data_IF_677902931580
#
_entry.id   IF_677902931580
#
_cell.length_a   1.000
_cell.length_b   1.000
_cell.length_c   1.000
_cell.angle_alpha   90.00
_cell.angle_beta   90.00
_cell.angle_gamma   90.00
#
_symmetry.space_group_name_H-M   'P 1'
#
loop_
_entity.id
_entity.type
_entity.pdbx_description
1 polymer ?
#
# COMPACT_ATOMS: atom_id res chain seq x y z
N UNK A 1 2.76 -5.62 -26.74
CA UNK A 1 3.51 -6.27 -25.60
C UNK A 1 4.76 -5.15 -25.02
N UNK A 2 5.02 -4.42 -23.95
CA UNK A 2 5.85 -3.53 -23.71
C UNK A 2 6.71 -4.28 -22.18
N UNK A 3 7.68 -4.18 -22.95
CA UNK A 3 8.86 -4.78 -22.00
C UNK A 3 9.11 -4.70 -20.26
N UNK A 4 8.77 -5.51 -19.31
CA UNK A 4 8.95 -5.30 -18.45
C UNK A 4 10.57 -5.06 -17.70
N UNK A 5 11.11 -3.89 -18.29
CA UNK A 5 12.81 -4.16 -17.99
C UNK A 5 13.43 -2.60 -17.74
N UNK A 6 11.95 -2.08 -17.10
CA UNK A 6 12.35 -0.62 -16.22
C UNK A 6 12.05 -0.41 -14.99
N UNK A 7 11.38 -1.58 -14.44
CA UNK A 7 10.88 -1.15 -13.51
C UNK A 7 11.61 -1.20 -11.77
N UNK A 8 11.39 -0.40 -11.15
CA UNK A 8 12.03 -0.21 -9.72
C UNK A 8 12.28 -1.17 -8.89
N UNK A 9 12.07 -2.65 -9.41
CA UNK A 9 11.89 -3.79 -8.23
C UNK A 9 12.98 -3.56 -7.47
N UNK A 10 14.49 -3.87 -8.15
CA UNK A 10 15.45 -4.26 -7.11
C UNK A 10 15.58 -3.38 -6.15
N UNK A 11 15.25 -1.88 -6.27
CA UNK A 11 15.44 -0.54 -5.35
C UNK A 11 14.36 -0.75 -4.36
N UNK A 12 12.88 -1.15 -4.78
CA UNK A 12 11.73 -1.11 -4.06
C UNK A 12 12.36 -2.50 -2.73
N UNK A 13 12.33 -3.26 -3.58
CA UNK A 13 13.08 -4.73 -2.69
C UNK A 13 13.97 -4.70 -1.37
N UNK A 14 15.00 -3.53 -1.69
CA UNK A 14 15.87 -2.81 -1.21
C UNK A 14 15.36 -1.90 0.16
N UNK A 15 14.53 -1.45 -0.25
CA UNK A 15 13.36 -0.29 0.63
C UNK A 15 12.67 -1.22 1.41
N UNK A 16 11.76 -2.24 1.18
CA UNK A 16 11.49 -3.08 2.02
C UNK A 16 11.80 -3.80 3.15
N UNK A 17 13.39 -4.39 2.22
CA UNK A 17 14.22 -4.91 3.23
C UNK A 17 14.79 -3.94 4.47
N UNK A 18 15.07 -2.89 4.42
CA UNK A 18 15.20 -1.74 5.03
C UNK A 18 14.28 -1.23 5.91
N UNK A 19 13.29 -1.43 5.46
CA UNK A 19 11.78 -0.91 6.45
C UNK A 19 11.16 -2.23 7.52
N UNK A 20 11.82 -3.51 7.30
CA UNK A 20 11.35 -4.69 7.39
C UNK A 20 12.07 -5.02 8.66
N UNK A 21 13.59 -4.78 8.06
CA UNK A 21 14.69 -5.58 8.72
C UNK A 21 14.84 -6.90 8.81
N UNK A 22 14.26 -7.50 7.56
CA UNK A 22 13.99 -8.60 6.80
C UNK A 22 14.53 -9.16 5.43
N UNK A 23 15.53 -9.55 4.60
CA UNK A 23 15.88 -9.72 3.60
C UNK A 23 14.18 -9.95 2.30
N UNK A 24 14.20 -9.15 1.59
CA UNK A 24 13.11 -9.24 0.85
C UNK A 24 13.49 -9.77 -0.86
N UNK A 25 13.38 -10.10 -1.92
CA UNK A 25 13.62 -10.53 -2.83
C UNK A 25 12.06 -11.06 -3.99
N UNK A 26 11.60 -10.00 -4.97
CA UNK A 26 10.50 -9.89 -5.62
C UNK A 26 11.28 -11.56 -6.71
N UNK A 27 10.20 -12.27 -6.72
CA UNK A 27 10.34 -13.16 -7.73
C UNK A 27 9.60 -13.18 -8.96
N UNK A 28 8.14 -12.30 -8.81
CA UNK A 28 7.61 -11.77 -9.75
C UNK A 28 6.93 -10.52 -9.43
N UNK A 29 6.11 -10.03 -10.23
CA UNK A 29 5.42 -8.48 -10.25
C UNK A 29 4.36 -9.20 -11.24
N UNK A 30 2.86 -8.72 -10.63
CA UNK A 30 2.08 -8.89 -11.89
C UNK A 30 1.26 -7.57 -11.33
N UNK A 31 0.58 -7.03 -13.08
CA UNK A 31 0.01 -5.52 -12.75
C UNK A 31 -1.18 -5.96 -12.33
N UNK A 32 -2.50 -5.64 -11.26
CA UNK A 32 -3.45 -5.69 -10.72
C UNK A 32 -4.60 -4.48 -11.38
N UNK A 33 -5.87 -5.07 -11.40
CA UNK A 33 -6.75 -4.33 -12.44
C UNK A 33 -7.11 -3.06 -11.24
N UNK A 34 -7.56 -1.81 -11.12
CA UNK A 34 -8.25 -0.82 -10.28
C UNK A 34 -7.72 0.40 -10.42
N UNK A 35 -6.29 0.39 -11.32
CA UNK A 35 -5.66 1.57 -11.27
C UNK A 35 -5.86 2.72 -12.38
N UNK A 36 -6.69 3.71 -11.99
CA UNK A 36 -7.12 5.07 -13.24
C UNK A 36 -5.82 6.43 -12.71
N UNK A 37 -5.49 5.80 -11.37
CA UNK A 37 -4.72 7.06 -11.19
C UNK A 37 -2.96 6.54 -11.01
N UNK A 38 -3.35 5.27 -10.12
CA UNK A 38 -1.67 5.05 -10.10
C UNK A 38 -1.69 3.68 -10.45
N UNK A 39 -0.39 3.09 -11.02
CA UNK A 39 -0.41 1.93 -11.76
C UNK A 39 -0.11 0.68 -10.48
N UNK A 40 -0.52 -0.29 -10.10
CA UNK A 40 -0.82 -1.28 -9.18
C UNK A 40 -0.63 -2.68 -9.28
N UNK A 41 0.58 -2.99 -8.19
CA UNK A 41 1.19 -4.45 -8.56
C UNK A 41 1.00 -5.13 -7.43
N UNK A 42 1.01 -6.37 -7.82
CA UNK A 42 1.03 -7.38 -6.94
C UNK A 42 2.81 -8.33 -7.08
N UNK A 43 3.58 -7.55 -5.74
CA UNK A 43 4.26 -8.52 -5.47
C UNK A 43 4.91 -9.37 -4.96
N UNK A 44 5.03 -10.83 -5.72
CA UNK A 44 5.54 -11.94 -4.98
C UNK A 44 6.77 -12.26 -4.56
N UNK A 45 6.89 -12.43 -3.39
CA UNK A 45 8.63 -12.37 -2.88
C UNK A 45 9.04 -14.01 -2.89
N UNK A 46 10.55 -14.59 -3.16
CA UNK A 46 11.18 -15.46 -3.45
C UNK A 46 10.44 -16.43 -1.61
N UNK A 47 10.17 -15.66 -0.65
CA UNK A 47 10.17 -16.27 0.53
C UNK A 47 8.80 -16.40 0.63
N UNK A 48 7.78 -16.75 -0.25
CA UNK A 48 5.93 -16.59 -0.09
C UNK A 48 5.88 -15.42 0.05
N UNK A 49 6.12 -14.13 1.18
CA UNK A 49 5.32 -13.02 1.25
C UNK A 49 4.88 -12.09 0.04
N UNK A 50 3.49 -12.10 -0.14
CA UNK A 50 3.12 -11.02 -1.03
C UNK A 50 2.82 -9.53 -0.67
N UNK A 51 3.43 -8.44 -1.47
CA UNK A 51 3.30 -7.18 -0.95
C UNK A 51 2.31 -6.45 -2.11
N UNK A 52 2.01 -5.52 -1.92
CA UNK A 52 1.04 -4.51 -2.81
C UNK A 52 2.00 -3.14 -3.49
N UNK A 53 2.12 -3.30 -4.27
CA UNK A 53 2.89 -1.89 -4.61
C UNK A 53 1.96 -0.89 -5.77
N UNK A 54 2.61 0.56 -5.33
CA UNK A 54 1.36 1.44 -6.10
C UNK A 54 2.88 2.37 -6.60
N UNK A 55 2.91 2.51 -8.26
CA UNK A 55 3.89 3.37 -8.42
C UNK A 55 2.91 4.66 -9.18
N UNK A 56 3.74 5.81 -9.51
CA UNK A 56 3.58 6.97 -10.28
C UNK A 56 4.65 7.75 -10.40
N UNK A 57 4.29 8.85 -11.12
CA UNK A 57 5.24 9.71 -11.46
C UNK A 57 5.85 10.35 -10.08
N UNK A 58 7.37 11.01 -10.38
CA UNK A 58 8.31 11.35 -8.97
C UNK A 58 7.25 12.58 -8.40
N UNK A 59 7.01 13.33 -8.56
CA UNK A 59 6.20 14.59 -8.25
C UNK A 59 4.84 13.94 -7.70
N UNK A 60 4.20 12.74 -7.63
CA UNK A 60 3.33 12.41 -6.24
C UNK A 60 3.78 11.66 -5.30
N UNK A 61 5.25 11.94 -5.00
CA UNK A 61 5.80 11.22 -3.28
C UNK A 61 5.17 11.28 -2.05
N UNK A 62 5.00 12.59 -2.22
CA UNK A 62 3.63 13.37 -0.61
C UNK A 62 2.52 12.93 -0.82
N UNK A 63 1.68 12.66 -2.14
CA UNK A 63 0.38 12.18 -2.03
C UNK A 63 0.64 10.37 -1.83
N UNK A 64 1.79 9.28 -1.85
CA UNK A 64 2.05 8.37 -1.09
C UNK A 64 2.29 8.74 0.17
N UNK A 65 2.93 9.97 0.51
CA UNK A 65 3.25 10.32 2.01
C UNK A 65 2.02 10.14 2.95
N UNK A 66 0.81 11.16 2.34
CA UNK A 66 -0.34 11.47 2.91
C UNK A 66 -1.07 9.81 2.99
N UNK A 67 -0.77 9.09 1.68
CA UNK A 67 -1.57 7.74 2.14
C UNK A 67 -1.17 7.11 2.80
N UNK A 68 0.09 6.71 3.17
CA UNK A 68 0.81 5.81 4.22
C UNK A 68 0.06 6.13 5.48
N UNK A 69 0.28 7.91 6.06
CA UNK A 69 -0.13 8.17 6.98
C UNK A 69 -2.21 7.47 7.67
N UNK A 70 -2.63 8.17 6.65
CA UNK A 70 -4.14 7.97 6.26
C UNK A 70 -4.41 6.02 6.78
N UNK A 71 -3.46 5.40 6.42
CA UNK A 71 -3.72 3.66 6.42
C UNK A 71 -3.34 3.69 7.34
N UNK A 72 -2.42 3.97 8.38
CA UNK A 72 -1.74 4.05 9.46
C UNK A 72 -3.14 4.26 10.77
N UNK A 73 -3.69 5.68 10.43
CA UNK A 73 -4.65 6.44 11.21
C UNK A 73 -5.86 5.33 11.04
N UNK A 74 -6.30 4.85 10.59
CA UNK A 74 -7.26 4.12 9.94
C UNK A 74 -7.04 2.97 10.58
N UNK A 75 -5.56 1.88 10.32
CA UNK A 75 -5.49 1.13 11.57
C UNK A 75 -5.41 1.23 12.79
N UNK A 76 -4.79 2.47 13.36
CA UNK A 76 -4.96 2.57 14.91
C UNK A 76 -6.21 2.51 15.77
N UNK A 77 -7.21 2.64 14.37
CA UNK A 77 -8.84 3.14 15.31
C UNK A 77 -8.66 1.73 15.65
N UNK A 78 -8.55 0.16 15.05
CA UNK A 78 -8.70 -0.95 15.34
C UNK A 78 -9.97 -1.46 15.37
N UNK A 79 -10.81 -0.96 14.45
CA UNK A 79 -12.36 -0.82 13.94
C UNK A 79 -12.53 -1.40 12.81
N UNK A 80 -11.78 -1.03 11.32
CA UNK A 80 -11.46 -1.74 10.57
C UNK A 80 -10.42 -1.59 9.34
N UNK A 81 -10.14 -3.36 9.17
CA UNK A 81 -9.01 -3.61 8.47
C UNK A 81 -8.72 -2.63 7.35
N UNK A 82 -7.47 -2.28 7.72
CA UNK A 82 -6.47 -1.39 6.23
C UNK A 82 -5.11 -2.14 6.05
N UNK A 83 -4.85 -1.90 4.93
CA UNK A 83 -3.82 -2.78 4.48
C UNK A 83 -2.49 -2.15 5.25
N UNK A 84 -1.17 -2.68 6.11
CA UNK A 84 -0.48 -1.92 6.60
C UNK A 84 0.70 -1.06 5.61
N UNK A 85 1.33 -0.06 6.07
CA UNK A 85 1.95 0.40 5.04
C UNK A 85 3.43 0.43 5.40
N UNK A 86 4.36 -0.60 4.58
CA UNK A 86 5.56 -0.82 4.59
C UNK A 86 6.55 0.39 4.37
N UNK A 87 6.75 0.62 3.63
CA UNK A 87 7.36 1.94 3.03
C UNK A 87 6.82 2.66 1.89
N UNK A 88 7.53 3.86 1.85
CA UNK A 88 6.71 4.74 0.54
C UNK A 88 8.44 5.87 0.18
N UNK A 89 8.01 6.69 -1.25
CA UNK A 89 9.35 7.63 -1.64
C UNK A 89 9.59 7.36 -2.87
N UNK A 90 10.89 7.89 -3.43
CA UNK A 90 10.84 8.12 -4.88
C UNK A 90 12.15 7.28 -5.25
N UNK A 91 11.90 7.18 -6.12
CA UNK A 91 13.59 5.72 -6.95
C UNK A 91 13.35 5.89 -8.16
N UNK A 92 14.46 5.91 -9.11
CA UNK A 92 13.87 5.94 -10.57
C UNK A 92 13.22 6.79 -11.50
N UNK A 93 12.98 8.16 -10.90
CA UNK A 93 12.18 8.59 -11.46
C UNK A 93 10.33 8.47 -11.65
N UNK A 94 10.34 7.37 -10.37
CA UNK A 94 8.94 7.63 -10.35
C UNK A 94 8.82 7.40 -8.18
N UNK A 95 7.78 7.48 -7.79
CA UNK A 95 7.05 7.62 -6.26
C UNK A 95 6.91 6.21 -6.32
N UNK A 96 6.25 5.59 -5.12
CA UNK A 96 5.90 4.89 -5.20
C UNK A 96 5.26 4.49 -3.86
N UNK A 97 4.10 3.23 -3.33
CA UNK A 97 4.27 3.11 -2.28
C UNK A 97 3.90 1.61 -2.17
N UNK A 98 4.48 1.28 -0.83
CA UNK A 98 4.52 -0.56 -0.86
C UNK A 98 3.61 -0.92 0.67
N UNK A 99 2.52 -1.64 0.38
CA UNK A 99 1.83 -1.91 1.44
C UNK A 99 1.65 -3.57 1.43
N UNK A 100 1.41 -3.93 3.15
CA UNK A 100 1.17 -5.78 3.22
C UNK A 100 -0.13 -5.69 2.07
N UNK A 101 -0.27 -6.90 1.08
CA UNK A 101 -1.10 -7.68 0.05
C UNK A 101 -2.10 -8.44 1.19
N UNK A 102 -3.20 -7.60 1.26
CA UNK A 102 -4.45 -7.94 1.37
C UNK A 102 -5.42 -8.94 0.60
N UNK A 103 -5.41 -10.25 0.47
CA UNK A 103 -6.03 -11.59 -0.75
C UNK A 103 -7.47 -11.32 -0.20
N UNK A 104 -8.20 -10.92 -1.45
CA UNK A 104 -9.60 -10.77 -1.85
C UNK A 104 -10.43 -12.48 -1.10
N UNK A 105 -11.26 -12.22 0.06
CA UNK A 105 -12.02 -13.23 0.50
C UNK A 105 -13.43 -13.46 -0.86
N UNK A 106 -13.83 -14.64 -0.81
CA UNK A 106 -15.12 -14.83 -1.37
C UNK A 106 -16.59 -15.05 -0.17
N UNK A 107 -17.35 -14.47 -0.35
CA UNK A 107 -18.52 -14.03 0.97
C UNK A 107 -19.10 -12.23 1.06
N UNK A 108 -20.11 -12.74 1.49
CA UNK A 108 -21.03 -11.43 2.34
C UNK A 108 -20.31 -11.05 3.29
N UNK A 109 -19.90 -9.48 3.42
CA UNK A 109 -19.61 -9.12 4.77
C UNK A 109 -19.73 -7.95 4.59
N UNK A 110 -20.57 -7.52 4.07
CA UNK A 110 -21.39 -6.57 3.73
C UNK A 110 -21.70 -5.44 5.42
N UNK A 111 -22.67 -6.39 6.12
CA UNK A 111 -23.29 -6.15 7.79
C UNK A 111 -21.91 -5.56 8.80
N UNK A 112 -20.97 -6.81 8.22
CA UNK A 112 -19.54 -6.84 9.24
C UNK A 112 -19.23 -5.15 8.55
N UNK A 113 -18.33 -5.01 7.39
CA UNK A 113 -18.17 -3.58 7.26
C UNK A 113 -18.74 -2.76 7.28
N UNK A 114 -20.23 -2.24 7.43
CA UNK A 114 -20.80 -1.40 7.78
C UNK A 114 -20.68 -0.94 9.31
N UNK A 115 -21.07 -2.46 10.18
CA UNK A 115 -20.69 -1.90 11.57
C UNK A 115 -19.47 -1.70 11.96
N UNK A 116 -18.15 -2.06 11.23
CA UNK A 116 -16.87 -1.65 11.29
C UNK A 116 -16.40 -0.13 10.67
N UNK A 117 -16.91 0.05 9.34
CA UNK A 117 -16.96 1.73 9.20
C UNK A 117 -18.04 2.74 10.00
N UNK A 118 -19.02 2.12 10.58
CA UNK A 118 -19.63 3.46 11.95
C UNK A 118 -18.66 3.46 12.90
N UNK A 119 -18.24 2.24 13.26
CA UNK A 119 -17.58 2.59 14.53
C UNK A 119 -15.94 3.60 13.96
N UNK A 120 -15.45 3.10 12.87
CA UNK A 120 -14.49 4.00 12.45
C UNK A 120 -14.61 6.02 12.50
N UNK A 121 -15.55 5.91 11.90
CA UNK A 121 -15.92 7.21 11.84
C UNK A 121 -16.50 7.65 13.36
N UNK A 122 -16.29 6.98 14.24
CA UNK A 122 -17.19 7.76 15.44
C UNK A 122 -15.44 7.94 16.50
N UNK A 123 -14.42 7.43 15.33
CA UNK A 123 -12.75 7.84 16.27
C UNK A 123 -12.59 9.29 15.63
N UNK A 124 -12.92 10.02 16.69
CA UNK A 124 -12.66 11.49 16.28
C UNK A 124 -12.16 12.67 16.86
N UNK A 125 -11.88 14.24 16.11
CA UNK A 125 -10.49 14.79 16.92
C UNK A 125 -11.23 15.67 17.15
N UNK A 126 -10.69 16.98 17.98
CA UNK A 126 -11.22 17.95 18.61
C UNK A 126 -11.94 18.75 17.14
N UNK A 127 -10.81 18.60 15.95
CA UNK A 127 -10.79 20.03 14.94
C UNK A 127 -11.35 19.45 13.48
N UNK A 128 -11.58 19.76 12.54
CA UNK A 128 -11.51 19.23 11.20
C UNK A 128 -9.93 19.71 10.54
N UNK A 129 -10.18 18.83 9.63
CA UNK A 129 -9.07 18.55 8.99
C UNK A 129 -8.03 17.69 9.11
N UNK A 130 -6.72 17.55 8.59
CA UNK A 130 -5.80 16.52 8.71
C UNK A 130 -4.26 17.55 9.47
N UNK A 131 -3.47 17.04 10.25
CA UNK A 131 -2.32 17.80 10.78
C UNK A 131 -1.24 17.95 9.92
N UNK A 132 -0.62 17.40 8.78
CA UNK A 132 0.24 16.99 7.98
C UNK A 132 0.27 18.23 6.46
#
# INVERSE_FOLDING_TARGET
MVPVTEQPWSGIAARVAAATGAPFHIREAHPVGGGCINEAWLLVGADGRSLFAKLNAPDREDMFAAEAAGLQEIAATGTITAPAPICHGALQGRSFLVLEYIPFGTGDASERLGRELAQMHRSSWSSYGWWR
#
